data_IF_442394231110
#
_entry.id   IF_442394231110
#
_cell.length_a   1.000
_cell.length_b   1.000
_cell.length_c   1.000
_cell.angle_alpha   90.00
_cell.angle_beta   90.00
_cell.angle_gamma   90.00
#
_symmetry.space_group_name_H-M   'P 1'
#
loop_
_entity.id
_entity.type
_entity.pdbx_description
1 polymer ?
#
# COMPACT_ATOMS: atom_id res chain seq x y z
N UNK A 1 -6.18 15.56 -0.06
CA UNK A 1 -4.30 15.32 0.44
C UNK A 1 -4.03 14.08 -0.82
N UNK A 2 -2.64 14.58 -0.64
CA UNK A 2 -1.79 12.95 -1.72
C UNK A 2 -1.06 12.38 -0.42
N UNK A 3 -1.19 10.75 -1.11
CA UNK A 3 -0.70 9.73 0.64
C UNK A 3 0.61 9.98 0.73
N UNK A 4 1.32 10.96 0.19
CA UNK A 4 2.31 11.07 1.19
C UNK A 4 2.22 11.89 2.65
N UNK A 5 1.24 13.31 2.42
CA UNK A 5 0.68 13.29 3.13
C UNK A 5 -0.01 12.71 4.11
N UNK A 6 -1.13 11.84 3.95
CA UNK A 6 -1.89 11.61 4.48
C UNK A 6 -0.85 10.50 5.77
N UNK A 7 0.05 9.74 5.36
CA UNK A 7 0.88 8.88 5.72
C UNK A 7 1.47 9.25 6.78
N UNK A 8 1.71 11.15 6.63
CA UNK A 8 2.76 11.60 8.06
C UNK A 8 1.46 11.90 8.82
N UNK A 9 0.66 12.55 8.18
CA UNK A 9 -0.54 12.80 9.26
C UNK A 9 -1.53 11.28 10.10
N UNK A 10 -1.38 10.34 9.74
CA UNK A 10 -1.25 9.19 10.33
C UNK A 10 -0.41 8.87 11.47
N UNK A 11 1.17 8.97 11.34
CA UNK A 11 2.04 8.81 11.66
C UNK A 11 2.15 10.22 13.40
N UNK A 12 1.38 10.72 12.91
CA UNK A 12 1.57 12.17 14.01
C UNK A 12 0.01 11.66 14.55
N UNK A 13 -0.91 11.42 14.38
CA UNK A 13 -1.88 10.43 15.14
C UNK A 13 -1.68 9.60 15.65
N UNK A 14 -0.97 9.18 15.25
CA UNK A 14 -0.11 7.64 16.07
C UNK A 14 0.51 7.77 17.74
N UNK A 15 1.32 8.69 17.39
CA UNK A 15 2.04 9.69 18.12
C UNK A 15 1.59 10.29 19.19
N UNK A 16 0.64 11.14 18.79
CA UNK A 16 -0.76 11.75 19.89
C UNK A 16 -1.30 11.00 20.30
N UNK A 17 -1.96 9.61 19.59
CA UNK A 17 -2.32 9.10 20.54
C UNK A 17 -2.04 7.64 21.65
N UNK A 18 -0.07 7.59 21.12
CA UNK A 18 0.41 7.24 22.47
C UNK A 18 1.57 7.70 23.09
N UNK A 19 0.82 8.95 23.17
CA UNK A 19 1.62 9.84 24.34
C UNK A 19 0.69 9.21 25.76
N UNK A 20 1.79 9.55 26.79
CA UNK A 20 0.96 9.23 27.67
C UNK A 20 1.54 9.80 29.26
N UNK A 21 0.46 10.06 30.09
CA UNK A 21 1.21 10.91 31.32
C UNK A 21 2.37 10.49 32.33
N UNK A 22 2.82 10.94 32.77
CA UNK A 22 3.71 10.75 34.14
C UNK A 22 3.82 9.19 35.03
N UNK A 23 1.59 9.37 34.70
CA UNK A 23 1.17 8.03 35.58
C UNK A 23 1.54 6.61 34.86
N UNK A 24 1.61 6.66 33.19
CA UNK A 24 1.58 5.71 32.80
C UNK A 24 0.10 5.97 31.34
N UNK A 25 -0.60 6.30 32.02
CA UNK A 25 -1.83 6.54 31.13
C UNK A 25 -1.88 7.37 29.61
N UNK A 26 -2.77 7.05 28.78
CA UNK A 26 -2.80 8.08 28.00
C UNK A 26 -3.27 9.30 28.02
N UNK A 27 -2.58 10.04 27.50
CA UNK A 27 -3.10 11.52 27.56
C UNK A 27 -4.18 11.94 26.69
N UNK A 28 -4.26 10.90 26.02
CA UNK A 28 -6.00 10.88 25.15
C UNK A 28 -6.25 9.83 25.41
N UNK A 29 -7.60 9.88 26.35
CA UNK A 29 -7.77 8.02 26.46
C UNK A 29 -8.63 7.35 25.46
N UNK A 30 -8.40 6.22 25.54
CA UNK A 30 -8.77 5.57 24.15
C UNK A 30 -10.04 6.12 23.14
N UNK A 31 -11.34 6.06 24.72
CA UNK A 31 -12.75 6.22 23.85
C UNK A 31 -12.71 7.19 23.33
N UNK A 32 -11.67 8.80 23.68
CA UNK A 32 -11.65 9.65 22.96
C UNK A 32 -10.48 9.84 21.60
N UNK A 33 -9.93 8.73 21.59
CA UNK A 33 -8.80 8.17 20.00
C UNK A 33 -9.78 8.00 18.75
N UNK A 34 -10.11 9.21 18.11
CA UNK A 34 -11.19 8.86 16.68
C UNK A 34 -10.25 7.82 15.87
N UNK A 35 -10.93 6.77 15.58
CA UNK A 35 -10.12 6.02 14.29
C UNK A 35 -10.26 7.10 13.41
N UNK A 36 -9.21 6.53 12.53
CA UNK A 36 -8.60 7.73 11.16
C UNK A 36 -9.71 6.91 10.46
N UNK A 37 -10.22 8.02 9.29
CA UNK A 37 -11.20 7.33 8.05
C UNK A 37 -10.49 7.74 6.82
N UNK A 38 -9.49 6.63 5.76
CA UNK A 38 -9.15 7.06 4.67
C UNK A 38 -9.94 7.35 3.70
N UNK A 39 -10.21 8.27 3.34
CA UNK A 39 -11.49 8.26 2.07
C UNK A 39 -10.67 8.41 0.34
N UNK A 40 -10.36 7.40 -0.74
CA UNK A 40 -9.48 8.21 -1.70
C UNK A 40 -10.09 7.19 -2.95
N UNK A 41 -9.79 7.39 -4.06
CA UNK A 41 -9.98 6.82 -5.06
C UNK A 41 -9.17 5.24 -5.11
N UNK A 42 -9.77 3.95 -5.88
CA UNK A 42 -9.30 2.86 -5.76
C UNK A 42 -7.70 2.75 -6.46
N UNK A 43 -6.42 2.06 -5.67
CA UNK A 43 -5.40 1.84 -6.63
C UNK A 43 -4.70 3.23 -5.89
N UNK A 44 -4.75 3.99 -5.27
CA UNK A 44 -3.64 5.28 -4.56
C UNK A 44 -2.74 4.72 -3.44
N UNK A 45 -2.33 3.77 -3.52
CA UNK A 45 -1.49 2.97 -2.10
C UNK A 45 -2.75 2.99 -0.98
N UNK A 46 -3.51 3.09 -0.48
CA UNK A 46 -3.68 3.07 0.85
C UNK A 46 -3.71 2.11 1.56
N UNK A 47 -3.74 0.72 1.36
CA UNK A 47 -3.21 -0.53 2.00
C UNK A 47 -1.62 -0.50 2.24
N UNK A 48 -0.98 -0.39 1.18
CA UNK A 48 0.38 -0.11 0.70
C UNK A 48 1.22 1.22 2.07
N UNK A 49 0.41 2.00 2.26
CA UNK A 49 0.77 2.96 3.57
C UNK A 49 1.04 2.72 4.76
N UNK A 50 -0.11 1.54 5.02
CA UNK A 50 -0.30 0.99 6.15
C UNK A 50 0.77 0.30 6.45
N UNK A 51 1.49 -0.45 5.99
CA UNK A 51 2.34 -1.54 6.24
C UNK A 51 3.90 -0.64 6.15
N UNK A 52 4.09 0.12 5.62
CA UNK A 52 5.42 0.77 5.73
C UNK A 52 5.09 2.15 6.80
N UNK A 53 3.75 2.58 7.27
CA UNK A 53 3.79 2.74 8.65
C UNK A 53 3.68 2.51 9.63
N UNK A 54 3.47 1.09 9.66
CA UNK A 54 3.73 -0.04 10.37
C UNK A 54 5.18 -0.46 10.56
N UNK A 55 5.96 -0.43 10.07
CA UNK A 55 7.19 -0.88 9.71
C UNK A 55 8.15 0.33 10.45
N UNK A 56 7.75 1.71 10.03
CA UNK A 56 8.29 2.66 9.87
C UNK A 56 8.32 3.15 11.75
N UNK A 57 7.22 3.25 12.31
CA UNK A 57 6.70 3.46 13.52
C UNK A 57 7.34 2.00 14.31
N UNK A 58 7.63 0.44 13.95
CA UNK A 58 8.05 -0.59 14.77
C UNK A 58 6.92 -0.78 15.43
N UNK A 59 5.43 -0.86 14.96
CA UNK A 59 3.99 -1.42 15.49
C UNK A 59 4.08 -2.68 14.92
N UNK A 60 3.10 -3.49 15.33
CA UNK A 60 2.54 -5.01 14.87
C UNK A 60 1.06 -4.20 14.50
N UNK A 61 0.74 -4.59 12.77
CA UNK A 61 0.01 -4.45 12.14
C UNK A 61 -0.84 -5.26 11.85
N UNK A 62 -2.44 -5.43 12.27
CA UNK A 62 -3.70 -6.52 11.53
C UNK A 62 -4.40 -6.13 11.18
N UNK A 63 -4.31 -6.24 9.80
CA UNK A 63 -4.90 -5.69 8.64
C UNK A 63 -6.43 -7.19 8.09
N UNK A 64 -7.64 -6.33 7.41
CA UNK A 64 -8.73 -7.11 7.52
C UNK A 64 -9.47 -6.36 6.29
N UNK A 65 -9.67 -7.27 5.39
CA UNK A 65 -10.58 -6.68 4.61
C UNK A 65 -11.98 -6.91 4.75
N UNK A 66 -12.81 -5.98 4.96
CA UNK A 66 -14.50 -6.79 5.75
C UNK A 66 -15.52 -7.05 4.54
N UNK A 67 -15.22 -7.13 3.26
CA UNK A 67 -15.83 -7.24 2.19
C UNK A 67 -15.78 -8.98 2.87
N UNK A 68 -14.95 -9.39 2.98
CA UNK A 68 -15.04 -10.81 2.71
C UNK A 68 -15.94 -11.62 4.77
N UNK A 69 -15.68 -10.94 5.34
CA UNK A 69 -16.81 -11.33 6.48
C UNK A 69 -17.97 -10.97 6.82
N UNK A 70 -18.55 -12.16 7.41
CA UNK A 70 -19.83 -12.04 8.08
C UNK A 70 -20.22 -11.52 8.77
N UNK A 71 -21.72 -10.57 9.09
CA UNK A 71 -21.95 -10.41 10.81
C UNK A 71 -21.45 -10.85 12.01
N UNK A 72 -21.84 -12.66 11.31
CA UNK A 72 -21.40 -13.67 12.60
C UNK A 72 -19.79 -13.78 12.95
N UNK A 73 -18.86 -13.69 11.58
CA UNK A 73 -17.69 -13.37 11.95
C UNK A 73 -16.81 -12.34 12.49
N UNK A 74 -17.90 -11.33 11.86
CA UNK A 74 -16.90 -9.34 12.67
C UNK A 74 -17.79 -9.76 14.68
N UNK A 75 -18.81 -10.15 14.83
CA UNK A 75 -19.32 -9.82 16.10
C UNK A 75 -18.81 -11.22 17.41
N UNK A 76 -18.76 -12.37 16.27
CA UNK A 76 -19.03 -13.63 17.21
C UNK A 76 -20.42 -13.95 17.36
N UNK A 77 -20.05 -15.28 16.90
CA UNK A 77 -21.33 -16.39 17.64
C UNK A 77 -21.76 -15.98 18.70
N UNK A 78 -23.37 -16.04 18.89
CA UNK A 78 -24.03 -15.92 19.88
C UNK A 78 -23.91 -17.51 20.65
N UNK A 79 -23.82 -17.57 22.22
CA UNK A 79 -23.88 -18.77 22.89
C UNK A 79 -24.96 -18.83 24.38
N UNK A 80 -25.70 -19.47 24.68
CA UNK A 80 -26.60 -19.43 25.56
C UNK A 80 -25.23 -19.89 27.21
N UNK A 81 -25.29 -19.20 28.06
CA UNK A 81 -24.96 -19.23 29.34
C UNK A 81 -25.82 -18.99 30.40
N UNK A 82 -25.75 -19.79 31.66
CA UNK A 82 -26.32 -20.03 32.91
C UNK A 82 -25.63 -18.59 33.95
N UNK A 83 -26.51 -17.88 34.22
CA UNK A 83 -25.83 -17.18 34.95
C UNK A 83 -26.74 -17.01 36.34
N UNK A 84 -26.18 -16.35 37.65
CA UNK A 84 -27.25 -16.44 38.68
C UNK A 84 -27.11 -15.13 39.11
N UNK A 85 -28.34 -14.59 38.99
CA UNK A 85 -28.47 -12.49 39.36
C UNK A 85 -29.94 -12.67 40.65
N UNK A 86 -29.19 -12.37 41.75
CA UNK A 86 -29.95 -12.11 43.08
C UNK A 86 -30.59 -13.61 43.51
N UNK A 87 -29.77 -14.60 43.15
CA UNK A 87 -30.15 -16.13 43.86
C UNK A 87 -31.30 -17.01 42.77
N UNK A 88 -31.00 -16.11 41.33
CA UNK A 88 -31.76 -17.07 40.38
C UNK A 88 -31.24 -17.40 39.30
N UNK A 89 -31.17 -17.92 38.22
CA UNK A 89 -30.81 -19.09 37.42
C UNK A 89 -31.09 -18.29 36.45
N UNK A 90 -30.27 -17.56 35.33
CA UNK A 90 -30.90 -17.10 34.10
C UNK A 90 -30.42 -17.35 33.10
N UNK A 91 -30.88 -17.30 32.00
CA UNK A 91 -30.52 -18.19 30.57
C UNK A 91 -29.91 -16.72 29.57
N UNK A 92 -28.82 -16.51 29.63
CA UNK A 92 -28.30 -15.53 29.44
C UNK A 92 -27.75 -15.66 27.57
N UNK A 93 -27.69 -14.62 26.74
CA UNK A 93 -26.99 -15.03 25.29
C UNK A 93 -25.79 -13.92 25.29
N UNK A 94 -24.47 -14.71 25.32
CA UNK A 94 -22.93 -14.04 25.30
C UNK A 94 -22.86 -14.35 23.78
N UNK A 95 -21.75 -13.87 23.53
CA UNK A 95 -21.42 -13.42 22.25
C UNK A 95 -19.28 -14.43 22.23
N UNK A 96 -19.00 -15.41 21.44
CA UNK A 96 -17.87 -15.79 21.37
C UNK A 96 -16.65 -14.28 20.60
N UNK A 97 -15.89 -14.28 21.26
CA UNK A 97 -14.62 -12.96 21.04
C UNK A 97 -14.90 -13.16 19.14
N UNK A 98 -14.97 -12.05 18.39
CA UNK A 98 -14.86 -12.07 17.30
C UNK A 98 -13.57 -12.12 16.34
N UNK A 99 -13.51 -12.41 15.25
CA UNK A 99 -11.83 -12.98 14.97
C UNK A 99 -10.95 -11.69 14.83
N UNK A 100 -12.14 -10.48 14.36
CA UNK A 100 -10.94 -9.37 14.21
C UNK A 100 -10.24 -8.70 16.07
N UNK A 101 -11.31 -9.24 17.03
CA UNK A 101 -10.56 -8.84 18.50
C UNK A 101 -9.59 -9.93 18.81
N UNK A 102 -9.53 -10.92 18.38
CA UNK A 102 -8.79 -12.02 18.55
C UNK A 102 -7.64 -12.47 17.87
N UNK A 103 -7.38 -11.78 16.39
CA UNK A 103 -6.21 -11.43 15.98
C UNK A 103 -5.10 -10.71 16.73
N UNK A 104 -6.29 -9.34 17.43
CA UNK A 104 -5.19 -8.36 17.60
C UNK A 104 -4.51 -9.19 19.28
N UNK A 105 -5.33 -10.23 20.26
CA UNK A 105 -4.35 -10.73 21.01
C UNK A 105 -3.43 -11.48 20.53
N UNK A 106 -3.61 -12.07 19.22
CA UNK A 106 -2.85 -13.18 19.08
C UNK A 106 -1.68 -12.56 18.49
N UNK A 107 -1.62 -11.46 17.58
CA UNK A 107 -0.94 -10.60 17.58
C UNK A 107 0.32 -9.82 18.50
N UNK A 108 -0.43 -9.52 19.75
CA UNK A 108 0.31 -9.21 21.30
C UNK A 108 0.81 -10.54 21.96
N UNK A 109 0.46 -11.59 21.63
CA UNK A 109 1.06 -12.66 22.04
C UNK A 109 2.24 -12.90 21.38
N UNK A 110 2.10 -13.25 19.76
CA UNK A 110 3.51 -13.28 19.08
C UNK A 110 4.46 -12.32 19.21
N UNK A 111 4.66 -11.15 19.08
CA UNK A 111 5.59 -9.56 18.75
C UNK A 111 5.93 -9.56 20.87
N UNK A 112 4.99 -9.70 21.72
CA UNK A 112 5.39 -9.10 23.43
C UNK A 112 4.87 -7.59 23.26
N UNK A 113 4.36 -7.20 21.84
CA UNK A 113 3.68 -5.66 21.72
C UNK A 113 2.15 -5.53 22.23
N UNK A 114 2.18 -4.40 22.77
CA UNK A 114 1.13 -4.53 23.79
C UNK A 114 0.31 -3.03 22.79
N UNK A 115 1.24 -2.28 22.01
CA UNK A 115 0.17 -1.00 20.99
C UNK A 115 0.92 -1.58 19.62
N UNK A 116 -0.29 -1.24 18.87
CA UNK A 116 -0.80 -1.29 17.55
C UNK A 116 -1.88 -1.00 16.46
N UNK A 117 -1.73 -1.21 15.67
CA UNK A 117 -2.78 -0.86 14.43
C UNK A 117 -3.66 -1.56 13.78
N UNK A 118 -4.84 -1.51 14.15
CA UNK A 118 -5.75 -2.46 12.97
C UNK A 118 -6.73 -0.98 12.27
N UNK A 119 -5.98 -2.19 10.92
CA UNK A 119 -6.64 -1.67 9.88
C UNK A 119 -7.59 -2.53 9.34
N UNK A 120 -9.04 -1.71 8.69
CA UNK A 120 -9.74 -1.95 8.37
C UNK A 120 -9.60 -1.66 6.66
N UNK A 121 -9.61 -2.28 5.89
CA UNK A 121 -10.04 -2.07 4.16
C UNK A 121 -11.29 -2.57 3.68
N UNK A 122 -12.10 -1.48 2.64
CA UNK A 122 -13.21 -1.62 1.97
C UNK A 122 -14.27 -0.97 3.44
N UNK A 123 -14.31 -0.28 4.22
CA UNK A 123 -15.04 -0.32 5.21
C UNK A 123 -16.22 -0.29 5.09
N UNK A 124 -16.66 0.78 3.95
CA UNK A 124 -18.08 1.06 3.09
C UNK A 124 -18.84 -0.04 2.28
N UNK A 125 -17.83 -0.77 2.25
CA UNK A 125 -18.62 -2.37 1.24
C UNK A 125 -19.05 -2.91 1.63
N UNK A 126 -19.18 -3.10 2.64
CA UNK A 126 -19.84 -3.42 3.52
C UNK A 126 -21.30 -4.46 3.30
N UNK A 127 -21.53 -5.27 3.74
CA UNK A 127 -23.31 -5.99 3.46
C UNK A 127 -24.15 -5.30 4.17
N UNK A 128 -25.20 -4.83 3.80
CA UNK A 128 -26.32 -4.63 4.82
C UNK A 128 -27.04 -4.83 6.14
N UNK A 129 -26.84 -5.83 6.41
CA UNK A 129 -26.41 -6.43 7.77
C UNK A 129 -25.25 -6.44 8.47
N UNK A 130 -24.04 -5.84 7.87
CA UNK A 130 -23.09 -5.90 8.97
C UNK A 130 -22.69 -4.24 8.65
N UNK A 131 -22.97 -3.12 7.92
CA UNK A 131 -22.96 -1.81 8.15
C UNK A 131 -23.10 -1.62 9.64
N UNK A 132 -24.13 -1.54 10.50
CA UNK A 132 -24.70 -0.96 11.49
C UNK A 132 -23.43 -1.04 12.55
N UNK A 133 -23.23 -2.83 12.52
CA UNK A 133 -22.40 -3.17 13.49
C UNK A 133 -20.62 -2.39 13.67
N UNK A 134 -19.96 -2.11 12.02
CA UNK A 134 -19.07 -1.75 12.05
C UNK A 134 -18.91 -0.11 11.98
N UNK A 135 -20.30 0.37 11.96
CA UNK A 135 -20.19 2.02 12.54
C UNK A 135 -20.21 1.81 13.68
N UNK A 136 -21.11 1.08 14.73
CA UNK A 136 -20.88 1.14 16.03
C UNK A 136 -19.24 0.58 16.50
N UNK A 137 -18.94 -0.12 15.66
CA UNK A 137 -16.92 -0.54 16.24
C UNK A 137 -16.68 0.55 16.00
N UNK A 138 -16.38 1.32 14.86
CA UNK A 138 -15.96 2.90 14.56
C UNK A 138 -16.17 3.92 15.96
N UNK A 139 -17.21 3.55 16.71
CA UNK A 139 -17.94 4.28 17.57
C UNK A 139 -16.87 4.22 19.20
N UNK A 140 -17.53 3.14 19.08
CA UNK A 140 -17.33 2.23 20.36
C UNK A 140 -16.17 1.42 21.08
N UNK A 141 -15.52 0.97 19.71
CA UNK A 141 -13.90 0.30 19.73
C UNK A 141 -14.78 -1.39 20.20
N UNK A 142 -15.36 -1.47 19.80
CA UNK A 142 -15.98 -2.84 20.74
C UNK A 142 -16.74 -3.59 19.75
N UNK A 143 -16.88 -5.42 19.37
CA UNK A 143 -17.40 -5.75 18.55
C UNK A 143 -18.39 -6.76 19.89
N UNK A 144 -19.76 -7.04 19.97
CA UNK A 144 -20.24 -7.37 20.69
C UNK A 144 -20.03 -6.70 22.45
N UNK A 145 -19.37 -7.85 22.93
CA UNK A 145 -18.64 -7.52 24.07
C UNK A 145 -17.90 -7.44 24.28
N UNK A 146 -16.83 -7.48 23.65
CA UNK A 146 -15.46 -7.22 23.47
C UNK A 146 -14.72 -6.27 22.95
N UNK A 147 -13.84 -5.44 23.73
CA UNK A 147 -13.52 -4.14 23.73
C UNK A 147 -12.21 -4.30 22.33
N UNK A 148 -11.61 -3.31 21.85
CA UNK A 148 -10.42 -3.40 21.23
C UNK A 148 -9.49 -2.89 22.54
N UNK A 149 -8.25 -3.87 22.44
CA UNK A 149 -7.18 -3.47 23.41
C UNK A 149 -6.64 -1.93 23.76
N UNK A 150 -6.33 -1.43 24.81
CA UNK A 150 -5.75 -0.10 24.58
C UNK A 150 -4.21 -0.03 24.16
N UNK A 151 -4.26 0.98 23.49
CA UNK A 151 -3.00 0.99 22.72
C UNK A 151 -3.25 0.92 21.06
N UNK A 152 -4.09 0.23 20.67
CA UNK A 152 -4.74 -0.27 19.67
C UNK A 152 -5.23 0.71 18.36
N UNK A 153 -5.08 1.72 17.44
CA UNK A 153 -5.05 2.39 17.09
C UNK A 153 -6.20 1.85 15.77
N UNK A 154 -7.02 2.01 15.41
CA UNK A 154 -7.91 2.01 14.38
C UNK A 154 -7.91 2.77 12.80
N UNK A 155 -7.34 2.28 12.31
CA UNK A 155 -7.56 3.14 10.70
C UNK A 155 -8.57 2.46 9.98
N UNK A 156 -9.09 3.15 9.25
CA UNK A 156 -10.26 2.45 8.09
C UNK A 156 -10.04 2.97 7.05
N UNK A 157 -10.42 2.21 5.68
CA UNK A 157 -10.19 2.81 4.35
C UNK A 157 -11.48 2.24 3.35
N UNK A 158 -11.85 3.38 2.56
CA UNK A 158 -12.65 3.17 2.31
C UNK A 158 -12.23 3.99 0.85
N UNK A 159 -13.53 3.41 -0.87
CA UNK A 159 -14.01 4.03 -1.81
C UNK A 159 -14.89 4.86 -1.74
N UNK A 160 -14.88 6.45 -1.98
CA UNK A 160 -16.00 7.24 -2.84
C UNK A 160 -17.56 6.52 -3.72
N UNK A 161 -18.28 6.63 -3.52
CA UNK A 161 -19.25 6.24 -4.22
C UNK A 161 -19.25 5.92 -5.60
N UNK A 162 -18.49 7.14 -6.14
CA UNK A 162 -18.31 7.29 -7.34
C UNK A 162 -17.39 6.21 -8.23
N UNK A 163 -16.98 5.80 -7.84
CA UNK A 163 -16.24 4.38 -8.16
C UNK A 163 -16.63 2.86 -7.99
N UNK A 164 -17.85 3.34 -7.03
CA UNK A 164 -18.13 1.72 -6.67
C UNK A 164 -19.51 1.74 -6.39
N UNK A 165 -20.57 1.32 -6.96
CA UNK A 165 -21.84 1.85 -6.91
C UNK A 165 -22.35 0.63 -5.10
N UNK A 166 -21.66 -0.42 -5.14
CA UNK A 166 -21.86 -1.38 -3.98
C UNK A 166 -21.51 -0.46 -2.49
N UNK A 167 -20.83 0.98 -2.63
CA UNK A 167 -20.16 1.63 -1.87
C UNK A 167 -21.64 2.51 -0.81
N UNK A 168 -21.65 2.18 0.58
CA UNK A 168 -22.50 3.16 1.51
C UNK A 168 -21.92 4.50 1.90
N UNK A 169 -22.54 5.84 1.54
CA UNK A 169 -22.05 7.15 2.00
C UNK A 169 -21.93 6.73 3.96
N UNK A 170 -21.48 7.25 4.43
CA UNK A 170 -21.20 7.27 6.13
C UNK A 170 -22.25 9.01 6.07
N UNK A 171 -22.71 8.92 7.44
CA UNK A 171 -23.89 9.72 7.81
C UNK A 171 -22.97 10.68 8.21
N UNK A 172 -23.80 11.95 8.72
CA UNK A 172 -22.84 13.32 9.33
C UNK A 172 -22.31 12.43 10.83
N UNK A 173 -23.23 11.54 11.48
CA UNK A 173 -23.46 11.13 12.83
C UNK A 173 -21.70 10.45 13.29
N UNK A 174 -21.73 9.35 12.05
CA UNK A 174 -20.43 8.24 11.63
C UNK A 174 -19.38 9.40 11.65
N UNK A 175 -18.89 10.30 10.44
CA UNK A 175 -17.82 11.23 9.97
C UNK A 175 -18.07 12.55 11.63
N UNK A 176 -18.68 12.83 12.33
CA UNK A 176 -18.34 13.02 13.39
C UNK A 176 -17.30 12.59 14.53
N UNK A 177 -17.60 11.36 14.23
CA UNK A 177 -16.89 10.70 15.78
C UNK A 177 -15.46 10.00 14.75
N UNK A 178 -14.89 10.28 13.50
CA UNK A 178 -13.91 9.80 12.88
C UNK A 178 -12.94 10.84 12.36
N UNK A 179 -11.91 10.71 12.38
CA UNK A 179 -10.23 11.93 11.99
C UNK A 179 -11.19 11.37 10.34
N UNK A 180 -11.37 11.84 9.10
CA UNK A 180 -11.56 11.56 8.13
C UNK A 180 -10.01 12.34 7.28
N UNK A 181 -9.56 11.72 6.47
CA UNK A 181 -8.64 11.74 5.55
C UNK A 181 -9.29 12.04 4.57
N UNK A 182 -9.26 12.80 3.25
CA UNK A 182 -9.60 12.18 1.97
C UNK A 182 -8.67 12.30 0.97
N UNK A 183 -7.91 11.07 0.41
CA UNK A 183 -6.66 11.32 -0.78
C UNK A 183 -6.67 11.47 -2.11
N UNK A 184 -5.93 12.10 -2.50
CA UNK A 184 -6.08 12.39 -4.04
C UNK A 184 -5.37 11.66 -4.61
N UNK A 185 -4.90 11.30 -5.98
CA UNK A 185 -4.23 11.17 -6.83
C UNK A 185 -2.92 12.09 -6.87
N UNK A 186 -1.67 11.65 -7.33
CA UNK A 186 -0.63 12.67 -7.20
C UNK A 186 0.28 12.15 -7.92
N UNK A 187 0.58 12.46 -8.72
CA UNK A 187 1.75 11.76 -10.15
C UNK A 187 3.14 11.86 -9.69
N UNK A 188 3.18 13.37 -9.46
CA UNK A 188 4.55 13.63 -8.91
C UNK A 188 5.00 12.64 -7.20
N UNK A 189 4.58 12.52 -6.24
CA UNK A 189 4.56 11.82 -5.25
C UNK A 189 4.02 10.28 -5.13
N UNK A 190 3.62 9.73 -6.45
CA UNK A 190 3.62 8.42 -6.95
C UNK A 190 5.24 7.93 -7.76
N UNK A 191 5.22 9.09 -8.53
CA UNK A 191 6.73 9.07 -9.11
C UNK A 191 7.93 8.88 -8.38
N UNK A 192 8.08 9.64 -7.50
CA UNK A 192 8.89 9.28 -6.40
C UNK A 192 9.13 7.63 -6.05
N UNK A 193 8.31 6.99 -5.53
CA UNK A 193 7.49 6.05 -5.06
C UNK A 193 7.96 5.43 -5.95
N UNK A 194 7.51 5.15 -7.74
CA UNK A 194 8.08 4.51 -8.95
C UNK A 194 9.31 4.32 -9.16
N UNK A 195 10.06 5.38 -8.78
CA UNK A 195 11.00 5.00 -9.10
C UNK A 195 12.27 4.46 -8.04
N UNK A 196 12.01 4.47 -6.95
CA UNK A 196 12.57 3.64 -6.14
C UNK A 196 11.72 2.09 -5.66
N UNK A 197 10.81 1.54 -6.20
CA UNK A 197 10.11 0.21 -6.68
C UNK A 197 10.56 -0.47 -8.02
N UNK A 198 10.94 0.70 -9.14
CA UNK A 198 12.11 0.24 -10.56
C UNK A 198 10.55 -0.21 -11.27
N UNK A 199 9.44 0.55 -11.28
CA UNK A 199 9.20 0.69 -12.17
C UNK A 199 9.58 1.16 -13.82
N UNK A 200 8.86 0.44 -14.86
CA UNK A 200 9.46 0.19 -15.98
C UNK A 200 9.83 2.22 -16.55
N UNK A 201 10.65 1.64 -17.49
CA UNK A 201 11.38 3.34 -17.86
C UNK A 201 10.20 3.84 -19.09
N UNK A 202 9.71 2.84 -19.34
CA UNK A 202 8.97 3.41 -20.19
C UNK A 202 7.53 3.93 -20.36
N UNK A 203 7.25 3.31 -18.67
CA UNK A 203 6.25 3.75 -18.14
C UNK A 203 5.98 5.31 -17.34
N UNK A 204 7.31 5.13 -16.78
CA UNK A 204 7.89 7.00 -16.39
C UNK A 204 7.88 7.51 -17.25
N UNK A 205 8.85 7.50 -18.49
CA UNK A 205 8.81 8.73 -19.20
C UNK A 205 7.94 8.77 -20.12
N UNK A 206 6.87 7.72 -20.97
CA UNK A 206 5.49 8.49 -21.20
C UNK A 206 4.86 9.06 -19.78
N UNK A 207 4.46 8.96 -18.96
CA UNK A 207 3.34 9.65 -17.83
C UNK A 207 4.49 10.86 -17.43
N UNK A 208 5.53 11.16 -17.88
CA UNK A 208 6.26 12.54 -17.94
C UNK A 208 5.89 13.69 -18.91
N UNK A 209 5.55 12.90 -19.92
CA UNK A 209 4.89 13.79 -21.22
C UNK A 209 3.24 13.67 -21.25
N UNK A 210 2.51 12.68 -20.66
CA UNK A 210 1.13 12.54 -20.64
C UNK A 210 0.61 12.10 -19.18
N UNK A 211 1.03 13.08 -18.06
CA UNK A 211 0.61 13.39 -16.86
C UNK A 211 -0.96 13.11 -16.53
N UNK A 212 -1.75 13.46 -17.44
CA UNK A 212 -3.41 13.55 -17.53
C UNK A 212 -3.44 11.67 -17.56
N UNK A 213 -2.53 11.50 -18.01
CA UNK A 213 -2.88 9.65 -18.45
C UNK A 213 -2.76 8.88 -17.27
N UNK A 214 -1.96 9.91 -15.82
CA UNK A 214 -1.80 8.32 -14.62
C UNK A 214 -2.93 7.91 -14.24
N UNK A 215 -3.80 8.94 -13.91
CA UNK A 215 -4.74 8.57 -13.50
C UNK A 215 -6.38 8.96 -14.13
N UNK A 216 -7.40 8.32 -14.19
CA UNK A 216 -8.49 8.50 -15.09
C UNK A 216 -9.80 7.58 -14.80
N UNK A 217 -10.67 7.95 -14.33
CA UNK A 217 -11.78 6.86 -14.68
C UNK A 217 -12.88 7.74 -15.57
N UNK A 218 -13.99 7.47 -16.36
CA UNK A 218 -14.42 7.93 -17.22
C UNK A 218 -15.59 6.78 -17.28
N UNK A 219 -16.87 7.17 -17.12
CA UNK A 219 -18.36 6.36 -17.05
C UNK A 219 -18.28 6.62 -18.62
N UNK A 220 -18.69 5.04 -19.67
CA UNK A 220 -18.88 5.14 -21.04
C UNK A 220 -20.49 4.01 -20.70
N UNK A 221 -21.04 3.78 -22.06
CA UNK A 221 -22.29 3.30 -22.26
C UNK A 221 -22.18 1.94 -21.80
N UNK A 222 -20.61 1.48 -22.30
CA UNK A 222 -20.20 0.08 -21.57
C UNK A 222 -19.98 -0.13 -20.22
N UNK A 223 -19.90 0.82 -19.56
CA UNK A 223 -19.89 0.93 -18.11
C UNK A 223 -18.43 1.54 -17.75
N UNK A 224 -17.78 1.70 -16.66
CA UNK A 224 -16.54 2.35 -16.14
C UNK A 224 -15.41 1.74 -16.98
N UNK A 225 -14.09 2.58 -17.20
CA UNK A 225 -13.04 2.67 -18.10
C UNK A 225 -12.77 3.66 -17.12
N UNK A 226 -11.41 3.03 -16.87
CA UNK A 226 -10.28 3.59 -15.72
C UNK A 226 -8.57 2.74 -16.00
N UNK A 227 -7.73 4.02 -15.55
CA UNK A 227 -6.49 3.84 -15.70
C UNK A 227 -6.16 4.37 -14.09
N UNK A 228 -5.54 3.47 -13.31
CA UNK A 228 -4.80 3.97 -12.03
C UNK A 228 -3.62 3.46 -12.02
N UNK A 229 -2.98 4.16 -10.78
CA UNK A 229 -1.77 3.53 -10.30
C UNK A 229 -1.23 2.16 -9.99
N UNK A 230 -2.10 1.69 -9.69
CA UNK A 230 -1.78 -0.03 -9.92
C UNK A 230 -1.92 -0.62 -11.10
N UNK A 231 -2.85 -0.15 -12.00
CA UNK A 231 -2.76 -0.85 -13.48
C UNK A 231 -1.24 -0.22 -13.76
N UNK A 232 -0.95 0.69 -13.90
CA UNK A 232 0.65 0.93 -14.05
C UNK A 232 1.76 -0.06 -13.82
N UNK A 233 1.37 -0.22 -12.25
CA UNK A 233 2.29 -0.72 -11.19
C UNK A 233 2.88 -2.26 -11.96
N UNK A 234 1.16 -2.89 -12.00
CA UNK A 234 1.00 -4.24 -12.79
C UNK A 234 1.74 -4.45 -13.82
N UNK A 235 1.29 -3.49 -14.74
CA UNK A 235 1.80 -3.72 -15.96
C UNK A 235 3.17 -3.76 -16.17
N UNK A 236 4.08 -2.66 -15.30
CA UNK A 236 5.60 -2.76 -15.02
C UNK A 236 5.95 -4.12 -14.67
N UNK A 237 5.35 -4.65 -13.89
CA UNK A 237 5.58 -6.36 -13.43
C UNK A 237 5.70 -7.24 -14.67
N UNK A 238 4.51 -6.73 -14.93
CA UNK A 238 4.73 -7.55 -16.22
C UNK A 238 5.58 -7.48 -17.36
N UNK A 239 5.58 -6.26 -17.85
CA UNK A 239 6.23 -5.98 -18.75
C UNK A 239 8.19 -6.00 -18.59
N UNK A 240 8.49 -5.80 -17.23
CA UNK A 240 9.71 -6.69 -16.79
C UNK A 240 9.95 -7.70 -16.94
N UNK A 241 9.44 -8.52 -16.90
CA UNK A 241 9.01 -10.20 -16.97
C UNK A 241 9.36 -10.37 -18.47
N UNK A 242 8.06 -9.94 -19.14
CA UNK A 242 8.27 -10.33 -20.99
C UNK A 242 9.55 -10.09 -21.26
N UNK A 243 10.28 -8.94 -20.95
CA UNK A 243 11.51 -8.60 -21.82
C UNK A 243 12.45 -9.59 -21.15
N UNK A 244 12.20 -10.11 -19.99
CA UNK A 244 13.28 -10.82 -19.82
C UNK A 244 13.26 -12.60 -20.73
N UNK A 245 11.82 -12.48 -20.91
CA UNK A 245 11.63 -14.00 -21.23
C UNK A 245 11.26 -13.77 -23.16
N UNK A 246 11.95 -12.73 -23.31
CA UNK A 246 11.46 -12.60 -24.79
C UNK A 246 10.58 -12.33 -25.50
N UNK A 247 9.06 -12.09 -24.73
CA UNK A 247 7.80 -11.91 -25.10
C UNK A 247 7.71 -10.85 -25.72
N UNK A 248 6.55 -10.37 -26.41
CA UNK A 248 6.38 -8.99 -27.14
C UNK A 248 5.36 -8.78 -26.60
N UNK A 249 5.29 -7.37 -25.71
CA UNK A 249 4.34 -7.10 -25.68
C UNK A 249 3.15 -5.47 -26.61
N UNK A 250 2.11 -6.35 -27.06
CA UNK A 250 1.45 -5.83 -27.79
C UNK A 250 0.19 -4.73 -27.02
N UNK A 251 -0.53 -4.29 -28.00
CA UNK A 251 -1.65 -3.41 -27.20
C UNK A 251 -2.18 -4.08 -26.56
N UNK A 252 -3.06 -5.26 -27.15
CA UNK A 252 -3.91 -6.15 -25.93
C UNK A 252 -3.84 -6.61 -25.17
N UNK A 253 -2.46 -6.76 -24.84
CA UNK A 253 -1.65 -6.64 -23.51
C UNK A 253 -1.83 -5.51 -22.36
N UNK A 254 -1.46 -4.83 -22.67
CA UNK A 254 -2.17 -3.77 -22.37
C UNK A 254 -3.33 -2.89 -22.06
N UNK A 255 -4.03 -3.61 -22.71
CA UNK A 255 -5.56 -2.99 -22.30
C UNK A 255 -5.94 -4.07 -21.28
N UNK A 256 -5.16 -4.98 -21.43
CA UNK A 256 -5.83 -5.69 -19.68
C UNK A 256 -5.59 -5.30 -19.02
N UNK A 257 -4.33 -4.49 -18.45
CA UNK A 257 -4.05 -3.15 -17.12
C UNK A 257 -4.87 -1.96 -17.25
N UNK A 258 -4.87 -1.16 -18.12
CA UNK A 258 -5.10 0.01 -18.71
C UNK A 258 -6.18 0.22 -19.24
N UNK A 259 -7.39 0.03 -18.76
CA UNK A 259 -9.02 -0.63 -18.97
C UNK A 259 -9.22 0.90 -19.69
N UNK A 260 -8.54 1.88 -20.03
CA UNK A 260 -9.19 2.93 -20.81
C UNK A 260 -8.66 2.84 -22.15
N UNK A 261 -9.08 2.45 -23.40
CA UNK A 261 -8.60 1.93 -24.70
C UNK A 261 -7.39 3.31 -25.05
N UNK A 262 -8.23 4.33 -25.33
CA UNK A 262 -7.20 5.68 -25.82
C UNK A 262 -5.76 5.65 -25.40
N UNK A 263 -5.74 5.50 -23.68
CA UNK A 263 -4.65 5.39 -23.07
C UNK A 263 -3.57 4.52 -23.55
N UNK A 264 -4.39 2.71 -23.72
CA UNK A 264 -3.75 1.81 -23.42
C UNK A 264 -3.07 2.08 -25.41
N UNK A 265 -4.10 2.37 -26.08
CA UNK A 265 -3.54 2.80 -26.90
C UNK A 265 -2.70 3.70 -27.40
N UNK A 266 -2.36 4.58 -27.07
CA UNK A 266 -1.18 5.66 -27.02
C UNK A 266 0.40 5.53 -26.55
N UNK A 267 -0.23 4.29 -25.39
CA UNK A 267 0.73 4.50 -24.99
C UNK A 267 1.33 2.53 -25.39
N UNK A 268 0.82 2.03 -26.36
CA UNK A 268 1.25 0.62 -26.66
C UNK A 268 1.91 1.44 -27.69
N UNK A 269 1.93 2.97 -28.68
CA UNK A 269 2.32 3.33 -29.91
C UNK A 269 3.58 3.74 -29.05
N UNK A 270 3.81 3.98 -28.08
CA UNK A 270 4.71 4.68 -27.40
C UNK A 270 5.81 3.71 -27.07
N UNK A 271 5.88 2.61 -26.64
CA UNK A 271 6.40 1.80 -26.60
C UNK A 271 6.89 1.22 -27.58
N UNK A 272 6.06 1.10 -28.63
CA UNK A 272 7.46 0.50 -29.73
C UNK A 272 8.32 1.95 -30.24
N UNK A 273 8.00 2.97 -30.04
CA UNK A 273 9.10 4.24 -30.04
C UNK A 273 10.11 4.18 -29.68
N UNK A 274 9.61 3.50 -27.87
CA UNK A 274 10.74 3.97 -26.68
C UNK A 274 11.66 2.39 -27.64
N UNK A 275 11.15 1.53 -27.57
CA UNK A 275 11.89 0.07 -28.09
C UNK A 275 13.27 0.34 -29.35
N UNK A 276 12.44 1.23 -30.15
CA UNK A 276 13.42 1.72 -31.44
C UNK A 276 14.53 2.52 -31.03
N UNK A 277 13.94 3.90 -29.83
CA UNK A 277 14.97 4.41 -29.06
C UNK A 277 15.84 3.60 -28.35
N UNK A 278 15.95 2.67 -27.68
CA UNK A 278 16.63 1.75 -27.38
C UNK A 278 17.63 1.27 -28.26
N UNK A 279 17.31 1.07 -29.22
CA UNK A 279 18.08 0.11 -30.42
C UNK A 279 18.94 0.88 -30.92
N UNK A 280 18.42 2.72 -31.56
CA UNK A 280 19.04 3.10 -32.27
C UNK A 280 19.84 3.89 -30.82
N UNK A 281 19.77 4.38 -30.22
CA UNK A 281 20.89 5.52 -29.52
C UNK A 281 21.89 4.08 -28.54
N UNK A 282 21.44 2.94 -28.34
CA UNK A 282 22.30 2.09 -27.63
C UNK A 282 22.74 2.72 -26.29
N UNK A 283 21.82 3.29 -25.54
CA UNK A 283 22.05 3.75 -24.08
C UNK A 283 23.05 3.52 -23.32
N UNK A 284 22.99 2.10 -23.14
CA UNK A 284 24.55 1.05 -22.40
C UNK A 284 25.55 1.68 -23.19
N UNK A 285 25.92 1.88 -24.48
CA UNK A 285 27.27 2.26 -25.02
C UNK A 285 27.05 3.54 -24.29
N UNK A 286 26.24 4.92 -24.31
CA UNK A 286 26.63 5.96 -23.91
C UNK A 286 27.20 6.21 -21.97
N UNK A 287 26.36 4.89 -21.19
CA UNK A 287 26.81 5.15 -19.89
C UNK A 287 28.17 4.27 -19.88
N UNK A 288 28.46 3.37 -20.71
CA UNK A 288 29.78 2.92 -20.83
C UNK A 288 30.86 3.67 -21.36
N UNK A 289 30.54 4.76 -21.82
CA UNK A 289 31.79 6.37 -22.33
C UNK A 289 32.11 5.47 -23.76
N UNK A 290 31.58 4.45 -24.41
CA UNK A 290 32.09 4.40 -25.73
C UNK A 290 30.83 4.69 -26.85
N UNK A 291 29.86 5.68 -26.43
CA UNK A 291 28.96 5.90 -27.39
C UNK A 291 29.93 6.82 -28.58
N UNK A 292 28.94 6.94 -29.80
CA UNK A 292 29.67 7.30 -30.79
C UNK A 292 28.82 9.02 -30.97
N UNK A 293 30.29 9.90 -31.62
CA UNK A 293 29.14 10.84 -31.46
C UNK A 293 28.39 11.73 -32.22
N UNK A 294 28.40 10.55 -33.30
CA UNK A 294 27.31 11.34 -34.46
C UNK A 294 25.87 10.96 -33.81
N UNK A 295 25.73 10.36 -32.88
CA UNK A 295 24.16 9.96 -31.96
C UNK A 295 24.04 10.77 -31.17
N UNK A 296 25.27 11.72 -30.90
CA UNK A 296 24.72 12.94 -30.34
C UNK A 296 24.35 14.23 -30.87
N UNK A 297 24.94 14.08 -32.42
CA UNK A 297 24.41 14.91 -32.93
C UNK A 297 22.76 14.83 -33.25
N UNK A 298 22.69 13.22 -33.62
CA UNK A 298 21.22 13.12 -34.07
C UNK A 298 20.39 13.30 -33.26
N UNK A 299 20.72 12.82 -31.44
CA UNK A 299 19.84 13.30 -30.44
C UNK A 299 19.54 14.89 -30.52
N UNK A 300 20.64 15.54 -30.81
CA UNK A 300 20.56 17.13 -30.67
C UNK A 300 19.71 18.12 -32.01
N UNK A 301 19.05 17.03 -32.62
CA UNK A 301 18.19 17.51 -33.70
C UNK A 301 16.86 16.75 -33.99
N UNK A 302 17.32 15.53 -33.06
CA UNK A 302 15.58 15.00 -32.29
C UNK A 302 14.35 15.91 -31.77
N UNK A 303 13.55 15.44 -32.61
CA UNK A 303 11.81 15.74 -31.76
C UNK A 303 12.09 16.13 -30.29
N UNK A 304 11.24 16.64 -29.67
CA UNK A 304 11.21 16.80 -28.30
C UNK A 304 11.12 15.27 -27.39
N UNK A 305 9.59 14.63 -27.74
CA UNK A 305 9.16 13.40 -27.61
C UNK A 305 10.68 12.01 -27.58
N UNK A 306 11.43 12.14 -28.56
CA UNK A 306 12.29 11.15 -28.87
C UNK A 306 13.54 11.89 -28.10
N UNK A 307 14.11 13.28 -27.32
CA UNK A 307 14.75 13.76 -26.73
C UNK A 307 14.35 12.70 -25.42
N UNK A 308 13.54 13.32 -25.25
CA UNK A 308 12.39 12.91 -23.21
C UNK A 308 12.45 11.57 -23.55
N UNK A 309 12.20 10.29 -24.38
CA UNK A 309 12.18 8.99 -24.70
C UNK A 309 13.49 8.78 -24.20
N UNK A 310 14.59 9.00 -24.96
CA UNK A 310 15.98 8.42 -24.35
C UNK A 310 16.56 9.12 -22.85
N UNK A 311 16.06 10.41 -22.56
CA UNK A 311 16.50 11.29 -21.42
C UNK A 311 15.84 9.85 -20.52
N UNK A 312 14.66 9.34 -20.36
CA UNK A 312 14.09 8.39 -19.53
C UNK A 312 14.54 6.96 -19.67
N UNK A 313 15.32 6.37 -20.92
CA UNK A 313 16.01 4.98 -20.93
C UNK A 313 17.22 5.71 -20.18
N UNK A 314 17.92 6.82 -20.15
CA UNK A 314 19.05 7.05 -19.52
C UNK A 314 18.80 7.09 -17.50
N UNK A 315 17.60 7.50 -17.47
CA UNK A 315 17.33 7.70 -15.79
C UNK A 315 17.10 6.34 -15.15
N UNK A 316 16.78 5.70 -16.31
CA UNK A 316 16.39 4.11 -15.75
C UNK A 316 17.05 2.93 -15.71
N UNK A 317 18.10 3.14 -16.60
CA UNK A 317 19.45 2.51 -17.00
C UNK A 317 20.29 2.74 -15.40
N UNK A 318 20.37 4.31 -15.59
CA UNK A 318 21.35 4.42 -14.21
C UNK A 318 20.55 4.45 -13.06
N UNK A 319 19.02 4.42 -12.75
CA UNK A 319 18.32 3.72 -11.73
C UNK A 319 18.55 2.24 -11.24
N UNK A 320 18.70 1.16 -12.75
CA UNK A 320 18.87 0.10 -12.49
C UNK A 320 20.50 -0.11 -11.90
N UNK A 321 21.27 0.30 -12.00
CA UNK A 321 22.85 0.36 -11.95
C UNK A 321 22.85 1.05 -10.37
N UNK A 322 22.26 1.87 -9.69
CA UNK A 322 22.34 2.54 -8.98
C UNK A 322 21.44 0.71 -7.64
N UNK A 323 20.46 0.51 -8.13
CA UNK A 323 20.06 -0.50 -7.05
C UNK A 323 20.75 -1.42 -7.02
N UNK A 324 21.38 -1.87 -8.41
CA UNK A 324 22.04 -3.46 -8.49
C UNK A 324 23.74 -3.00 -7.14
N UNK A 325 24.12 -1.71 -7.51
CA UNK A 325 25.26 -1.30 -7.37
C UNK A 325 25.11 -1.77 -4.85
N UNK A 326 23.52 -0.68 -4.86
CA UNK A 326 23.41 -0.65 -3.44
C UNK A 326 23.14 -2.06 -2.94
N UNK A 327 22.70 -3.33 -3.57
CA UNK A 327 21.83 -4.38 -3.56
C UNK A 327 23.49 -5.16 -3.38
N UNK A 328 24.23 -5.22 -3.94
CA UNK A 328 26.06 -5.55 -4.02
C UNK A 328 26.56 -5.34 -2.86
N UNK A 329 26.20 -4.13 -1.95
CA UNK A 329 27.07 -3.32 -1.13
C UNK A 329 26.56 -3.79 0.16
N UNK A 330 25.12 -4.26 0.37
CA UNK A 330 24.11 -4.68 1.50
C UNK A 330 24.94 -6.40 1.33
N UNK A 331 24.70 -6.92 0.29
CA UNK A 331 25.08 -8.38 0.62
C UNK A 331 26.66 -8.68 0.58
N UNK A 332 27.45 -7.46 0.57
CA UNK A 332 28.97 -7.63 0.92
C UNK A 332 29.01 -7.42 2.63
N UNK A 333 28.30 -6.25 2.78
CA UNK A 333 28.14 -6.13 4.40
C UNK A 333 27.39 -7.54 5.08
N UNK A 334 26.52 -8.19 4.88
CA UNK A 334 25.84 -9.60 5.33
C UNK A 334 26.63 -10.54 4.98
N UNK A 335 27.51 -10.50 4.01
CA UNK A 335 28.59 -11.40 3.93
C UNK A 335 29.68 -11.48 5.07
N UNK A 336 30.33 -10.17 5.36
CA UNK A 336 31.21 -9.85 6.29
C UNK A 336 30.78 -9.81 7.43
N UNK A 337 29.38 -9.94 7.76
CA UNK A 337 28.99 -10.03 8.84
C UNK A 337 28.94 -11.63 9.56
N UNK A 338 28.71 -12.28 8.58
CA UNK A 338 28.28 -13.26 8.55
C UNK A 338 30.23 -14.09 8.95
N UNK A 339 31.09 -14.02 8.16
CA UNK A 339 32.70 -14.01 7.91
C UNK A 339 32.49 -13.94 9.90
N UNK A 340 32.35 -12.79 10.16
CA UNK A 340 33.07 -12.22 11.41
C UNK A 340 32.27 -13.34 12.59
N UNK A 341 31.00 -13.68 12.17
CA UNK A 341 29.83 -14.63 13.19
C UNK A 341 30.93 -16.08 13.44
N UNK A 342 31.35 -16.29 11.70
CA UNK A 342 32.01 -17.88 12.31
C UNK A 342 33.00 -17.55 12.57
N UNK A 343 33.57 -16.46 12.69
CA UNK A 343 35.55 -16.64 13.18
C UNK A 343 35.49 -16.61 14.71
N UNK A 344 33.73 -16.02 15.03
CA UNK A 344 33.58 -15.59 16.53
C UNK A 344 33.53 -16.83 17.28
N UNK A 345 33.11 -18.02 16.36
CA UNK A 345 32.53 -19.24 16.44
C UNK A 345 33.47 -20.66 16.64
N UNK A 346 34.38 -19.92 15.58
CA UNK A 346 35.58 -21.11 15.51
C UNK A 346 36.65 -20.53 16.60
N UNK A 347 36.36 -19.50 17.31
CA UNK A 347 37.55 -18.95 18.54
C UNK A 347 36.78 -19.78 20.02
N UNK A 348 35.55 -19.00 19.70
CA UNK A 348 34.64 -20.38 20.85
C UNK A 348 34.91 -22.22 21.02
N UNK A 349 35.01 -22.20 20.04
CA UNK A 349 35.25 -23.69 19.93
C UNK A 349 36.82 -24.01 20.47
N UNK A 350 37.94 -23.08 20.25
CA UNK A 350 38.95 -23.41 20.29
C UNK A 350 39.60 -23.34 21.18
N UNK A 351 38.57 -22.50 22.51
CA UNK A 351 38.68 -22.22 23.85
C UNK A 351 37.87 -23.26 24.71
N UNK A 352 37.20 -24.24 24.20
CA UNK A 352 36.52 -25.23 24.84
C UNK A 352 37.49 -26.30 25.78
N UNK A 353 37.83 -26.80 26.71
CA UNK A 353 38.51 -27.54 27.46
C UNK A 353 38.72 -28.89 26.62
N UNK A 354 39.45 -30.07 26.38
CA UNK A 354 39.61 -31.21 26.36
C UNK A 354 38.49 -31.58 26.66
#
# INVERSE_FOLDING_TARGET
MNIKRAKQEIKNTIRAYQLKNADGTYRIPSIRQRPVLLMGPPGVGKTQIMEQIAEECDLPLVSYTITHHTRQSAIGLPFIQQKEYGGKTYSVTEYTMSEIVASIYDKIESTGLREGILFIDEINCVSETLAPTMLQFLQCKTFGTHAIPEGWIIVAAGNPPEYNKSVREFDVVTLDRVKKIDIEEDFGVWKEYAYRRGIHGAILSYLEIRREHFYRVEATADGLQFVTARGWEDLSELMQVYESLGIPIDRQVVEQYLQLPQVASDFANYLQLYDKYKQVYRVDELLSGTWEPVRASELRDAPFDEKLGVLGLLLSRLADGARDAYRLDALTDALHADLLAIREGEKAIASLPD
#
